data_IF_826458468450
#
_entry.id   IF_826458468450
#
_cell.length_a   1.000
_cell.length_b   1.000
_cell.length_c   1.000
_cell.angle_alpha   90.00
_cell.angle_beta   90.00
_cell.angle_gamma   90.00
#
_symmetry.space_group_name_H-M   'P 1'
#
loop_
_entity.id
_entity.type
_entity.pdbx_description
1 polymer ?
#
# COMPACT_ATOMS: atom_id res chain seq x y z
N UNK A 1 20.60 -23.03 -2.86
CA UNK A 1 20.17 -22.08 -1.74
C UNK A 1 20.61 -22.78 -0.17
N UNK A 2 21.10 -21.82 0.02
CA UNK A 2 21.62 -22.09 1.80
C UNK A 2 20.53 -22.85 2.45
N UNK A 3 20.46 -23.27 3.19
CA UNK A 3 19.78 -24.40 4.27
C UNK A 3 19.50 -23.33 5.36
N UNK A 4 20.58 -22.11 5.79
CA UNK A 4 20.52 -21.07 6.30
C UNK A 4 19.35 -20.25 5.82
N UNK A 5 18.89 -19.64 4.69
CA UNK A 5 17.98 -18.66 4.40
C UNK A 5 15.95 -19.10 4.74
N UNK A 6 16.57 -20.32 4.25
CA UNK A 6 15.29 -21.38 4.38
C UNK A 6 14.50 -21.46 5.86
N UNK A 7 16.12 -21.76 6.77
CA UNK A 7 15.65 -21.58 8.12
C UNK A 7 15.30 -20.27 8.89
N UNK A 8 15.67 -19.27 8.34
CA UNK A 8 15.39 -17.57 8.86
C UNK A 8 13.40 -17.27 8.82
N UNK A 9 13.91 -17.48 7.09
CA UNK A 9 12.35 -17.26 6.57
C UNK A 9 11.31 -18.53 7.24
N UNK A 10 11.46 -19.64 7.53
CA UNK A 10 10.73 -20.32 7.97
C UNK A 10 10.29 -19.77 9.75
N UNK A 11 11.01 -19.90 10.21
CA UNK A 11 11.27 -19.27 11.81
C UNK A 11 10.36 -17.54 11.72
N UNK A 12 10.68 -16.75 11.09
CA UNK A 12 10.15 -15.96 11.04
C UNK A 12 8.63 -15.41 10.96
N UNK A 13 8.49 -16.32 9.88
CA UNK A 13 7.15 -16.82 9.18
C UNK A 13 6.36 -17.35 10.66
N UNK A 14 6.82 -18.14 11.27
CA UNK A 14 5.90 -19.27 12.48
C UNK A 14 5.16 -18.08 13.83
N UNK A 15 6.21 -17.18 13.64
CA UNK A 15 6.34 -16.12 14.84
C UNK A 15 5.11 -14.95 14.69
N UNK A 16 5.14 -15.07 13.67
CA UNK A 16 3.82 -13.73 13.04
C UNK A 16 3.17 -14.17 12.15
N UNK A 17 1.86 -14.37 12.86
CA UNK A 17 0.92 -14.97 12.23
C UNK A 17 -0.12 -14.34 11.94
N UNK A 18 -0.01 -13.69 10.75
CA UNK A 18 -1.09 -13.54 9.58
C UNK A 18 -2.00 -14.26 8.97
N UNK A 19 -2.42 -15.35 9.81
CA UNK A 19 -4.13 -16.00 9.36
C UNK A 19 -4.63 -15.52 8.77
N UNK A 20 -5.70 -15.88 7.45
CA UNK A 20 -5.52 -16.87 7.10
C UNK A 20 -4.26 -16.65 5.83
N UNK A 21 -3.80 -18.06 5.44
CA UNK A 21 -2.59 -17.86 4.48
C UNK A 21 -3.05 -18.90 3.13
N UNK A 22 -2.86 -18.62 1.76
CA UNK A 22 -3.46 -19.48 0.98
C UNK A 22 -2.48 -19.39 0.28
N UNK A 23 -2.27 -21.05 -0.52
CA UNK A 23 -1.15 -21.00 -1.20
C UNK A 23 -0.90 -20.23 -2.35
N UNK A 24 -0.06 -19.26 -2.75
CA UNK A 24 -0.34 -18.54 -4.26
C UNK A 24 0.15 -19.10 -5.16
N UNK A 25 -0.14 -19.37 -6.44
CA UNK A 25 0.47 -20.16 -7.66
C UNK A 25 1.21 -19.28 -8.29
N UNK A 26 2.07 -18.82 -7.78
CA UNK A 26 3.08 -18.20 -8.92
C UNK A 26 4.62 -18.67 -8.47
N UNK A 27 5.32 -18.86 -9.63
CA UNK A 27 6.62 -18.88 -9.64
C UNK A 27 7.63 -18.91 -8.60
N UNK A 28 8.26 -19.68 -8.19
CA UNK A 28 9.04 -19.98 -6.90
C UNK A 28 9.85 -18.39 -6.76
N UNK A 29 10.43 -18.42 -8.05
CA UNK A 29 11.45 -17.31 -8.31
C UNK A 29 10.45 -16.20 -8.32
N UNK A 30 9.78 -15.65 -8.60
CA UNK A 30 8.91 -14.57 -8.94
C UNK A 30 8.68 -14.44 -7.06
N UNK A 31 8.16 -15.01 -6.92
CA UNK A 31 8.09 -14.89 -4.92
C UNK A 31 9.28 -14.61 -4.40
N UNK A 32 10.22 -15.04 -4.51
CA UNK A 32 11.51 -15.09 -3.94
C UNK A 32 11.78 -13.47 -4.78
N UNK A 33 11.85 -13.28 -5.73
CA UNK A 33 12.16 -11.75 -6.11
C UNK A 33 11.67 -10.60 -5.26
N UNK A 34 10.12 -10.79 -5.59
CA UNK A 34 9.06 -9.94 -4.79
C UNK A 34 9.56 -9.68 -3.14
N UNK A 35 9.97 -11.09 -2.68
CA UNK A 35 10.35 -10.89 -1.05
C UNK A 35 11.63 -10.14 -0.73
N UNK A 36 12.80 -10.67 -1.95
CA UNK A 36 13.63 -9.42 -1.82
C UNK A 36 13.68 -7.94 -1.99
N UNK A 37 12.77 -7.77 -2.55
CA UNK A 37 12.11 -6.60 -3.14
C UNK A 37 11.35 -5.89 -1.39
N UNK A 38 10.64 -6.63 -0.94
CA UNK A 38 9.83 -6.81 0.16
C UNK A 38 10.65 -6.36 1.62
N UNK A 39 12.10 -7.22 1.67
CA UNK A 39 13.07 -6.93 2.64
C UNK A 39 13.35 -5.45 2.65
N UNK A 40 14.11 -4.99 1.25
CA UNK A 40 14.50 -3.86 0.60
C UNK A 40 13.68 -2.46 1.34
N UNK A 41 12.24 -3.16 0.83
CA UNK A 41 11.48 -1.54 1.60
C UNK A 41 10.93 -1.29 2.89
N UNK A 42 11.38 -2.49 3.43
CA UNK A 42 11.30 -2.48 4.71
C UNK A 42 12.30 -2.15 5.72
N UNK A 43 13.41 -2.32 5.00
CA UNK A 43 14.69 -1.70 5.37
C UNK A 43 14.91 -0.03 5.38
N UNK A 44 14.24 0.07 4.47
CA UNK A 44 14.29 1.19 4.13
C UNK A 44 13.27 1.80 5.01
N UNK A 45 11.48 1.31 4.99
CA UNK A 45 10.73 2.14 5.88
C UNK A 45 11.48 2.18 7.67
N UNK A 46 12.44 1.05 7.69
CA UNK A 46 13.01 1.05 9.27
C UNK A 46 13.78 2.75 9.26
N UNK A 47 14.99 2.49 8.30
CA UNK A 47 15.65 3.53 8.27
C UNK A 47 14.85 4.93 8.39
N UNK A 48 13.97 5.32 7.36
CA UNK A 48 12.81 6.25 7.80
C UNK A 48 12.35 6.54 8.80
N UNK A 49 12.02 5.58 9.70
CA UNK A 49 11.48 5.56 10.68
C UNK A 49 12.42 6.13 11.91
N UNK A 50 13.95 5.91 12.06
CA UNK A 50 14.50 5.94 12.49
C UNK A 50 15.46 7.52 12.57
N UNK A 51 15.12 8.09 11.19
CA UNK A 51 15.31 8.96 10.77
C UNK A 51 14.54 10.52 10.84
N UNK A 52 13.28 10.06 10.98
CA UNK A 52 12.23 11.14 11.32
C UNK A 52 12.02 10.93 12.33
N UNK A 53 11.76 9.85 13.49
CA UNK A 53 11.41 9.70 15.10
C UNK A 53 12.44 9.92 15.47
N UNK A 54 13.71 9.55 15.32
CA UNK A 54 14.82 9.65 16.51
C UNK A 54 15.57 10.98 16.19
N UNK A 55 15.92 10.91 15.08
CA UNK A 55 16.70 12.09 14.39
C UNK A 55 16.12 13.61 14.40
N UNK A 56 15.37 13.77 13.45
CA UNK A 56 14.66 15.12 13.23
C UNK A 56 13.29 15.69 14.11
N UNK A 57 12.98 14.10 15.28
CA UNK A 57 11.70 14.28 16.08
C UNK A 57 10.45 14.68 14.88
N UNK A 58 10.71 14.35 13.75
CA UNK A 58 9.52 14.69 13.06
C UNK A 58 8.34 13.85 12.39
N UNK A 59 7.31 13.76 13.16
CA UNK A 59 6.45 12.29 13.69
C UNK A 59 5.57 12.63 12.27
N UNK A 60 5.73 13.47 11.58
CA UNK A 60 4.14 13.63 10.12
C UNK A 60 4.58 12.92 9.76
N UNK A 61 5.71 12.80 8.97
CA UNK A 61 5.75 11.68 7.71
C UNK A 61 5.77 10.16 7.88
N UNK A 62 5.79 10.18 9.39
CA UNK A 62 5.47 8.57 9.34
C UNK A 62 3.92 8.25 9.85
N UNK A 63 3.13 9.02 9.45
CA UNK A 63 1.93 8.98 9.80
C UNK A 63 1.02 8.92 7.88
N UNK A 64 1.83 9.45 6.89
CA UNK A 64 1.69 9.47 6.13
C UNK A 64 1.18 7.73 5.30
N UNK A 65 0.31 8.32 4.39
CA UNK A 65 -0.61 6.94 3.91
C UNK A 65 0.38 6.70 2.89
N UNK A 66 1.28 7.35 1.95
CA UNK A 66 2.70 6.66 1.47
C UNK A 66 3.50 5.87 2.30
N UNK A 67 3.98 6.01 3.36
CA UNK A 67 4.30 5.37 4.37
C UNK A 67 3.90 4.01 4.38
N UNK A 68 2.74 4.06 5.22
CA UNK A 68 1.66 3.10 5.98
C UNK A 68 1.71 1.88 4.52
N UNK A 69 1.66 2.39 3.34
CA UNK A 69 1.18 1.41 1.74
C UNK A 69 2.48 0.90 1.83
N UNK A 70 3.59 1.19 1.75
CA UNK A 70 5.33 1.40 1.94
C UNK A 70 5.28 -0.15 2.80
N UNK A 71 5.05 0.31 3.73
CA UNK A 71 5.01 -1.18 4.90
C UNK A 71 4.19 -1.98 4.55
N UNK A 72 2.94 -1.78 4.48
CA UNK A 72 1.87 -3.18 4.29
C UNK A 72 2.72 -3.81 2.80
N UNK A 73 2.93 -3.03 1.63
CA UNK A 73 3.67 -3.56 0.43
C UNK A 73 4.88 -4.44 0.81
N UNK A 74 5.84 -3.90 1.66
CA UNK A 74 6.76 -4.49 2.23
C UNK A 74 6.71 -5.78 2.72
N UNK A 75 5.48 -5.96 3.60
CA UNK A 75 4.94 -6.93 4.13
C UNK A 75 4.28 -7.88 3.18
N UNK A 76 3.25 -7.63 2.25
CA UNK A 76 2.95 -8.37 1.75
C UNK A 76 3.49 -8.93 0.51
N UNK A 77 4.56 -8.64 0.16
CA UNK A 77 5.89 -9.36 -0.79
C UNK A 77 6.98 -10.05 0.24
N UNK A 78 7.03 -9.86 1.48
CA UNK A 78 7.89 -10.76 2.57
C UNK A 78 6.88 -11.80 2.71
N UNK A 79 6.05 -11.75 3.13
CA UNK A 79 4.39 -13.09 2.98
C UNK A 79 4.26 -13.45 0.90
N UNK A 80 4.66 -13.34 0.55
CA UNK A 80 4.92 -14.12 -0.85
C UNK A 80 3.54 -14.05 -1.44
N UNK A 81 2.50 -12.93 -1.25
CA UNK A 81 1.09 -12.89 -1.29
C UNK A 81 0.18 -13.54 -0.39
N UNK A 82 0.70 -14.35 0.52
CA UNK A 82 0.27 -15.66 0.93
C UNK A 82 -0.94 -15.13 1.84
N UNK A 83 -0.45 -13.94 2.69
CA UNK A 83 -1.47 -13.41 3.56
C UNK A 83 -2.60 -12.51 3.00
N UNK A 84 -3.75 -13.06 2.71
CA UNK A 84 -4.83 -12.51 2.51
C UNK A 84 -5.57 -11.51 2.99
N UNK A 85 -5.13 -11.11 4.21
CA UNK A 85 -5.52 -10.16 5.01
C UNK A 85 -4.17 -8.93 4.73
N UNK A 86 -2.92 -8.99 4.45
CA UNK A 86 -2.03 -8.23 3.72
C UNK A 86 -2.78 -7.82 2.58
N UNK A 87 -2.76 -8.48 1.52
CA UNK A 87 -3.03 -8.60 0.17
C UNK A 87 -4.66 -7.67 -0.16
N UNK A 88 -5.36 -7.74 1.06
CA UNK A 88 -7.02 -7.35 1.21
C UNK A 88 -6.21 -5.21 1.72
N UNK A 89 -5.68 -5.29 2.37
CA UNK A 89 -5.57 -3.99 3.32
C UNK A 89 -4.30 -3.24 2.36
N UNK A 90 -3.10 -3.57 1.50
CA UNK A 90 -2.30 -3.21 0.57
C UNK A 90 -2.97 -2.58 -0.73
N UNK A 91 -3.98 -3.48 -1.04
CA UNK A 91 -4.34 -2.54 -2.07
C UNK A 91 -5.70 -1.62 -2.10
N UNK A 92 -6.14 -1.50 -1.42
CA UNK A 92 -7.56 -0.75 -1.64
C UNK A 92 -7.26 0.67 -2.05
N UNK A 93 -5.96 1.56 -1.73
CA UNK A 93 -5.85 2.90 -1.91
C UNK A 93 -5.32 2.72 -3.42
N UNK A 94 -5.28 2.02 -4.07
CA UNK A 94 -4.98 1.84 -5.70
C UNK A 94 -5.19 3.38 -6.99
N UNK A 95 -6.58 3.60 -6.44
CA UNK A 95 -6.95 5.03 -7.02
C UNK A 95 -6.29 6.43 -6.74
N UNK A 96 -6.28 6.32 -5.33
CA UNK A 96 -5.71 7.82 -4.36
C UNK A 96 -4.28 7.92 -5.22
N UNK A 97 -3.34 6.93 -5.28
CA UNK A 97 -1.92 7.16 -5.76
C UNK A 97 -2.07 7.13 -6.71
N UNK A 98 -2.46 6.27 -7.86
CA UNK A 98 -2.62 6.84 -9.39
C UNK A 98 -3.19 8.16 -9.24
N UNK A 99 -4.09 9.12 -8.60
CA UNK A 99 -4.55 10.63 -8.90
C UNK A 99 -3.49 11.58 -8.19
N UNK A 100 -3.17 10.81 -7.15
CA UNK A 100 -2.29 11.71 -6.47
C UNK A 100 -1.02 11.79 -7.78
N UNK A 101 -0.49 10.52 -8.30
CA UNK A 101 0.50 10.70 -8.77
C UNK A 101 0.27 11.69 -10.46
N UNK A 102 -0.97 11.14 -11.03
CA UNK A 102 -1.42 12.27 -12.41
C UNK A 102 -0.90 13.63 -11.65
N UNK A 103 -1.75 14.67 -10.80
CA UNK A 103 -1.83 15.24 -10.10
C UNK A 103 -0.52 16.51 -9.98
N UNK A 104 0.46 15.59 -8.93
CA UNK A 104 1.85 16.19 -9.04
C UNK A 104 2.19 15.95 -9.97
N UNK A 105 2.48 15.34 -10.93
CA UNK A 105 3.36 15.86 -12.58
C UNK A 105 3.23 17.12 -12.52
N UNK A 106 2.32 18.02 -12.30
CA UNK A 106 2.21 19.45 -12.69
C UNK A 106 3.12 20.36 -12.01
N UNK A 107 3.04 20.01 -10.39
CA UNK A 107 3.84 20.57 -9.70
C UNK A 107 5.70 19.95 -9.67
N UNK A 108 5.67 18.87 -10.57
CA UNK A 108 7.47 19.06 -10.57
C UNK A 108 8.35 20.21 -11.14
N UNK A 109 9.16 20.19 -10.12
CA UNK A 109 9.73 21.48 -10.46
C UNK A 109 11.58 20.62 -10.70
N UNK A 110 11.28 19.81 -9.99
CA UNK A 110 13.31 19.37 -10.28
C UNK A 110 13.09 17.34 -10.61
N UNK A 111 14.25 16.88 -10.17
CA UNK A 111 14.57 15.17 -10.66
C UNK A 111 13.54 14.94 -9.20
N UNK A 112 14.48 15.52 -7.66
CA UNK A 112 14.06 14.69 -7.18
C UNK A 112 12.20 14.70 -6.64
N UNK A 113 11.93 15.97 -6.46
CA UNK A 113 10.76 16.33 -6.97
C UNK A 113 9.87 15.05 -7.68
N UNK A 114 10.27 15.02 -8.70
CA UNK A 114 9.55 13.71 -9.48
C UNK A 114 9.86 12.54 -8.69
N UNK A 115 10.98 12.34 -8.29
CA UNK A 115 10.90 10.47 -8.27
C UNK A 115 10.41 10.62 -6.77
N UNK A 116 10.34 11.69 -5.67
CA UNK A 116 9.48 11.30 -4.61
C UNK A 116 7.93 11.55 -4.46
N UNK A 117 7.59 12.53 -5.32
CA UNK A 117 6.27 12.44 -5.78
C UNK A 117 6.13 11.54 -6.99
N UNK A 118 5.54 12.05 -7.99
CA UNK A 118 4.52 11.34 -9.13
C UNK A 118 4.94 9.29 -8.98
N UNK A 119 6.43 9.77 -9.42
CA UNK A 119 7.10 8.09 -9.87
C UNK A 119 6.72 7.16 -8.54
N UNK A 120 7.53 7.85 -7.31
CA UNK A 120 6.80 7.32 -6.16
C UNK A 120 5.40 5.99 -5.90
N UNK A 121 4.76 7.65 -5.87
CA UNK A 121 3.28 7.30 -5.84
C UNK A 121 2.55 6.14 -6.82
N UNK A 122 3.07 6.28 -8.29
CA UNK A 122 2.87 5.73 -9.05
C UNK A 122 3.54 4.11 -9.09
N UNK A 123 4.38 4.02 -8.72
CA UNK A 123 4.59 2.48 -8.16
C UNK A 123 4.08 2.07 -7.15
N UNK A 124 3.26 2.28 -6.31
CA UNK A 124 2.44 2.26 -5.25
C UNK A 124 0.90 1.96 -5.79
N UNK A 125 0.58 2.66 -6.65
CA UNK A 125 -0.72 2.15 -7.52
C UNK A 125 -0.30 1.36 -8.39
N UNK A 126 0.25 1.33 -9.19
CA UNK A 126 0.45 -0.03 -10.21
C UNK A 126 0.82 -1.30 -9.23
N UNK A 127 1.71 -0.99 -8.17
CA UNK A 127 1.93 -2.59 -7.04
C UNK A 127 0.53 -3.00 -6.70
N UNK A 128 -0.35 -2.00 -6.30
CA UNK A 128 -1.24 -2.01 -5.76
C UNK A 128 -2.75 -2.49 -6.62
N UNK A 129 -2.62 -1.93 -7.69
CA UNK A 129 -3.10 -2.70 -9.28
C UNK A 129 -2.65 -3.91 -9.95
N UNK A 130 -1.82 -4.13 -9.63
CA UNK A 130 -1.03 -5.79 -9.67
C UNK A 130 -1.07 -6.66 -8.98
N UNK A 131 -1.91 -6.80 -7.46
CA UNK A 131 -2.51 -7.41 -6.44
C UNK A 131 -4.15 -7.32 -6.66
N UNK A 132 -4.59 -6.56 -7.49
CA UNK A 132 -5.96 -6.78 -8.16
C UNK A 132 -6.34 -7.18 -9.10
N UNK A 133 -5.36 -7.45 -9.94
CA UNK A 133 -5.36 -7.73 -11.34
C UNK A 133 -5.38 -9.43 -10.84
N UNK A 134 -3.88 -9.55 -10.78
CA UNK A 134 -3.16 -11.28 -10.57
C UNK A 134 -4.06 -12.03 -9.75
N UNK A 135 -4.69 -12.95 -10.80
CA UNK A 135 -5.92 -13.83 -11.05
C UNK A 135 -5.52 -15.09 -10.16
N UNK A 136 -4.28 -14.93 -9.72
CA UNK A 136 -3.95 -16.18 -8.35
C UNK A 136 -3.56 -15.51 -6.92
N UNK A 137 -3.91 -14.44 -6.71
CA UNK A 137 -3.84 -13.42 -5.58
C UNK A 137 -4.98 -13.24 -4.64
N UNK A 138 -5.01 -13.97 -3.84
CA UNK A 138 -6.50 -14.31 -2.76
C UNK A 138 -6.58 -12.54 -2.24
N UNK A 139 -8.04 -12.09 -2.38
CA UNK A 139 -8.43 -11.28 -1.59
C UNK A 139 -9.89 -11.42 -0.44
N UNK A 140 -9.89 -11.21 0.53
CA UNK A 140 -11.19 -11.60 1.50
C UNK A 140 -11.88 -10.47 1.26
N UNK A 141 -13.44 -10.57 1.57
CA UNK A 141 -14.64 -9.39 1.52
C UNK A 141 -14.59 -9.19 2.74
N UNK A 142 -14.68 -9.50 3.93
CA UNK A 142 -14.35 -9.28 5.63
C UNK A 142 -13.13 -8.30 5.31
N UNK A 143 -11.57 -8.85 5.25
CA UNK A 143 -10.73 -8.00 5.03
C UNK A 143 -10.53 -6.77 4.45
N UNK A 144 -11.36 -7.18 3.02
CA UNK A 144 -11.28 -5.61 2.30
C UNK A 144 -12.60 -4.57 2.78
N UNK A 145 -13.71 -4.59 3.47
CA UNK A 145 -14.19 -3.88 5.06
C UNK A 145 -13.18 -3.78 5.79
N UNK A 146 -12.51 -4.73 6.39
CA UNK A 146 -11.55 -3.93 7.36
C UNK A 146 -10.67 -2.96 7.28
N UNK A 147 -10.07 -3.33 5.82
CA UNK A 147 -9.32 -2.34 5.19
C UNK A 147 -9.63 -0.90 5.07
N UNK A 148 -10.83 -0.92 4.14
CA UNK A 148 -12.14 0.35 4.69
C UNK A 148 -11.75 1.62 5.87
N UNK A 149 -11.97 0.48 6.69
CA UNK A 149 -12.05 1.12 8.03
C UNK A 149 -10.68 1.56 8.40
N UNK A 150 -9.81 0.58 8.27
CA UNK A 150 -8.58 0.61 8.49
C UNK A 150 -8.01 2.75 7.79
N UNK A 151 -8.14 2.43 6.13
CA UNK A 151 -8.08 3.78 6.29
C UNK A 151 -8.80 4.85 6.22
N UNK A 152 -9.56 4.80 6.38
CA UNK A 152 -10.71 5.62 7.30
C UNK A 152 -10.11 5.54 8.54
N UNK A 153 -9.85 5.51 9.30
CA UNK A 153 -9.31 6.04 10.10
C UNK A 153 -7.86 6.84 10.09
N UNK A 154 -6.85 6.24 9.29
CA UNK A 154 -6.03 6.52 8.76
C UNK A 154 -5.96 7.86 8.15
N UNK A 155 -6.92 7.97 7.29
CA UNK A 155 -7.01 9.24 6.17
C UNK A 155 -7.94 9.87 6.97
N UNK A 156 -8.50 10.00 8.04
CA UNK A 156 -9.44 10.77 8.74
C UNK A 156 -8.66 11.69 9.59
N UNK A 157 -7.60 11.99 9.94
CA UNK A 157 -6.36 13.20 10.47
C UNK A 157 -6.51 14.13 9.41
N UNK A 158 -7.55 15.12 9.60
CA UNK A 158 -7.59 16.39 8.78
C UNK A 158 -6.97 17.13 8.23
N UNK A 159 -5.34 16.66 9.21
CA UNK A 159 -4.21 16.77 8.24
C UNK A 159 -3.52 16.03 7.00
N UNK A 160 -4.10 15.12 6.82
CA UNK A 160 -4.12 14.20 5.99
C UNK A 160 -4.68 14.86 4.24
N UNK A 161 -5.63 15.41 4.85
CA UNK A 161 -6.43 15.96 3.42
C UNK A 161 -5.99 17.23 3.50
N UNK A 162 -5.42 17.91 4.47
CA UNK A 162 -4.82 19.51 4.06
C UNK A 162 -3.71 19.26 2.90
N UNK A 163 -2.81 18.43 3.48
CA UNK A 163 -1.44 18.37 2.92
C UNK A 163 -1.91 17.78 1.45
N UNK A 164 -2.84 16.91 0.98
CA UNK A 164 -3.41 16.19 -0.61
C UNK A 164 -3.64 17.48 -1.29
N UNK A 165 -4.00 18.48 -0.91
CA UNK A 165 -4.66 19.57 -1.25
C UNK A 165 -3.44 20.74 -1.51
N UNK A 166 -2.57 20.85 -0.66
CA UNK A 166 -1.10 21.77 -1.11
C UNK A 166 0.13 21.12 -2.05
N UNK A 167 0.15 19.21 -1.43
CA UNK A 167 0.87 18.74 -2.74
C UNK A 167 0.68 18.30 -4.00
N UNK A 168 -1.14 18.69 -4.46
CA UNK A 168 -2.03 18.68 -5.71
C UNK A 168 -1.77 20.01 -5.93
N UNK A 169 -1.26 20.70 -5.25
CA UNK A 169 -1.46 22.19 -5.85
C UNK A 169 -3.10 22.55 -5.89
N UNK A 170 -3.70 21.75 -5.08
CA UNK A 170 -5.34 22.30 -5.37
C UNK A 170 -5.84 22.78 -3.95
N UNK A 171 -4.96 23.36 -3.26
CA UNK A 171 -5.48 23.73 -2.00
C UNK A 171 -6.11 25.38 -1.74
N UNK A 172 -5.49 25.73 -2.88
CA UNK A 172 -6.30 27.35 -3.00
C UNK A 172 -7.44 27.13 -4.40
N UNK A 173 -7.52 25.82 -4.55
CA UNK A 173 -8.50 26.00 -5.81
C UNK A 173 -10.00 25.32 -5.21
N UNK A 174 -9.93 24.30 -4.15
CA UNK A 174 -11.15 23.43 -3.77
C UNK A 174 -10.82 23.31 -2.25
N UNK A 175 -11.83 23.33 -1.27
CA UNK A 175 -12.20 23.73 0.06
C UNK A 175 -11.52 22.22 0.31
N UNK A 176 -11.04 21.68 1.25
CA UNK A 176 -10.68 20.63 2.00
C UNK A 176 -11.19 19.00 2.64
N UNK A 177 -12.83 19.77 2.57
CA UNK A 177 -13.72 19.20 2.77
C UNK A 177 -14.52 18.35 1.62
N UNK A 178 -13.93 19.11 0.46
CA UNK A 178 -14.42 18.46 -1.03
C UNK A 178 -12.72 17.46 -1.05
N UNK A 179 -11.79 17.26 -0.99
CA UNK A 179 -10.64 16.10 -0.86
C UNK A 179 -11.09 15.86 0.09
N UNK A 180 -11.60 15.18 0.97
CA UNK A 180 -12.39 14.60 2.36
C UNK A 180 -13.73 13.75 1.71
N UNK A 181 -14.44 14.75 1.18
CA UNK A 181 -15.63 13.92 0.67
C UNK A 181 -15.21 12.91 -0.73
N UNK A 182 -14.55 13.27 -1.74
CA UNK A 182 -13.38 12.87 -2.68
C UNK A 182 -13.10 11.48 -2.64
N UNK A 183 -12.07 11.76 -1.51
CA UNK A 183 -11.20 10.21 -0.92
C UNK A 183 -12.18 9.27 -0.54
N UNK A 184 -13.31 9.86 0.59
CA UNK A 184 -14.66 8.75 0.76
C UNK A 184 -15.13 8.06 -0.36
N UNK A 185 -15.39 8.83 -0.67
CA UNK A 185 -16.45 8.39 -2.57
C UNK A 185 -14.87 7.23 -3.26
N UNK A 186 -13.87 7.51 -3.34
CA UNK A 186 -12.77 6.69 -4.17
C UNK A 186 -12.47 5.34 -3.16
N UNK A 187 -12.70 5.40 -1.59
CA UNK A 187 -12.36 4.22 -1.28
C UNK A 187 -13.03 3.58 -1.11
N UNK A 188 -14.87 3.91 -1.50
CA UNK A 188 -16.17 3.31 -1.84
C UNK A 188 -15.81 2.15 -3.46
N UNK A 189 -15.60 3.21 -4.15
CA UNK A 189 -15.43 2.63 -5.59
C UNK A 189 -14.14 1.61 -5.78
N UNK A 190 -13.14 2.01 -5.14
CA UNK A 190 -12.03 1.21 -4.75
C UNK A 190 -12.24 -0.11 -4.25
N UNK A 191 -13.10 -0.64 -3.27
CA UNK A 191 -13.74 -1.53 -2.91
C UNK A 191 -14.44 -2.25 -3.86
N UNK A 192 -15.94 -1.78 -4.29
CA UNK A 192 -16.75 -1.90 -5.21
C UNK A 192 -15.71 -2.49 -6.16
N UNK A 193 -14.69 -2.11 -7.25
CA UNK A 193 -14.12 -2.22 -8.26
C UNK A 193 -13.59 -3.56 -8.12
N UNK A 194 -12.45 -3.84 -6.24
CA UNK A 194 -12.17 -4.70 -6.23
C UNK A 194 -12.86 -6.06 -6.28
N UNK A 195 -14.12 -5.63 -5.81
CA UNK A 195 -14.92 -7.04 -4.91
C UNK A 195 -15.58 -7.41 -6.55
N UNK A 196 -16.28 -6.74 -7.35
CA UNK A 196 -16.55 -7.19 -8.41
C UNK A 196 -15.60 -7.78 -9.78
N UNK A 197 -14.40 -7.05 -9.42
CA UNK A 197 -13.50 -7.98 -10.19
C UNK A 197 -12.98 -9.34 -9.60
N UNK A 198 -12.32 -9.81 -8.02
CA UNK A 198 -12.46 -10.60 -7.90
C UNK A 198 -13.23 -11.58 -7.96
N UNK A 199 -14.70 -11.12 -7.61
CA UNK A 199 -15.92 -12.05 -7.66
C UNK A 199 -15.52 -13.03 -9.34
N UNK A 200 -15.74 -12.15 -10.25
CA UNK A 200 -15.73 -12.33 -11.68
C UNK A 200 -15.16 -13.78 -11.96
N UNK A 201 -13.55 -13.85 -11.12
CA UNK A 201 -12.86 -14.42 -11.17
C UNK A 201 -12.69 -15.60 -10.37
N UNK A 202 -13.52 -16.14 -9.52
CA UNK A 202 -14.28 -16.70 -8.20
C UNK A 202 -12.55 -16.86 -7.14
N UNK A 203 -11.89 -15.86 -7.21
CA UNK A 203 -10.63 -15.33 -5.95
C UNK A 203 -10.64 -14.97 -5.01
N UNK A 204 -12.10 -14.72 -4.85
CA UNK A 204 -12.49 -13.52 -3.61
C UNK A 204 -13.11 -14.31 -2.41
N UNK A 205 -12.45 -14.94 -1.14
CA UNK A 205 -12.31 -15.71 -0.41
C UNK A 205 -13.44 -14.78 0.89
N UNK A 206 -13.79 -15.60 1.86
CA UNK A 206 -15.19 -15.48 2.74
C UNK A 206 -14.04 -14.45 3.40
#
# INVERSE_FOLDING_TARGET
>A
MTEFTKKITDTFYKKIDFKPRLKVDIDEKIKFVFGLIGWIIIIGCVYYWVHFFIIFRQYEPLVYTTYLSLVLIGLTCIFRFESVLLNSISCITFYGFINIAVFMISQVVDIFSLIVGPILHLAIGLFQLFIILHQKIPISKRYLLWSFVFFLIFMSSYDSFQRWDVITGLYDVVPTSFTEVYSFYMLIFSILGIYLYKRKYSILVK
#
